data_IF_498732402615
#
_entry.id   IF_498732402615
#
_cell.length_a   1.000
_cell.length_b   1.000
_cell.length_c   1.000
_cell.angle_alpha   90.00
_cell.angle_beta   90.00
_cell.angle_gamma   90.00
#
_symmetry.space_group_name_H-M   'P 1'
#
loop_
_entity.id
_entity.type
_entity.pdbx_description
1 polymer ?
#
# COMPACT_ATOMS: atom_id res chain seq x y z
N UNK A 1 8.32 -3.90 -24.18
CA UNK A 1 8.01 -5.11 -23.19
C UNK A 1 6.87 -5.53 -23.03
N UNK A 2 6.39 -7.17 -23.05
CA UNK A 2 5.10 -7.31 -23.68
C UNK A 2 4.23 -7.62 -22.02
N UNK A 3 3.18 -7.02 -22.96
CA UNK A 3 2.05 -6.14 -21.69
C UNK A 3 1.39 -7.48 -21.31
N UNK A 4 1.65 -8.49 -21.51
CA UNK A 4 0.81 -10.44 -21.34
C UNK A 4 0.92 -10.77 -19.62
N UNK A 5 2.48 -10.23 -19.20
CA UNK A 5 2.96 -10.46 -17.97
C UNK A 5 2.49 -9.76 -16.68
N UNK A 6 1.76 -8.18 -17.01
CA UNK A 6 1.24 -7.95 -15.66
C UNK A 6 -0.23 -7.73 -15.77
N UNK A 7 -1.15 -8.35 -16.91
CA UNK A 7 -2.14 -8.35 -16.75
C UNK A 7 -2.78 -9.62 -15.87
N UNK A 8 -2.17 -11.08 -15.72
CA UNK A 8 -1.93 -12.35 -15.45
C UNK A 8 -1.39 -12.23 -14.06
N UNK A 9 -0.35 -11.30 -13.81
CA UNK A 9 -0.03 -11.58 -12.35
C UNK A 9 -0.56 -10.28 -11.54
N UNK A 10 -1.49 -9.82 -12.16
CA UNK A 10 -2.82 -8.90 -10.82
C UNK A 10 -3.84 -10.11 -10.56
N UNK A 11 -4.04 -10.65 -11.47
CA UNK A 11 -5.51 -11.62 -11.30
C UNK A 11 -5.13 -12.41 -10.38
N UNK A 12 -4.03 -13.68 -10.37
CA UNK A 12 -3.60 -13.84 -9.44
C UNK A 12 -2.97 -13.15 -8.19
N UNK A 13 -2.86 -12.13 -8.29
CA UNK A 13 -2.56 -11.50 -7.11
C UNK A 13 -3.92 -11.09 -6.07
N UNK A 14 -4.94 -10.84 -6.75
CA UNK A 14 -5.98 -10.36 -6.79
C UNK A 14 -6.86 -11.85 -5.78
N UNK A 15 -6.58 -13.14 -6.43
CA UNK A 15 -7.47 -14.13 -5.62
C UNK A 15 -6.72 -14.32 -4.25
N UNK A 16 -5.30 -14.38 -4.32
CA UNK A 16 -4.66 -14.71 -3.38
C UNK A 16 -4.90 -14.24 -1.70
N UNK A 17 -4.97 -12.39 -2.06
CA UNK A 17 -4.78 -11.29 -1.19
C UNK A 17 -5.45 -10.13 -1.77
N UNK A 18 -6.97 -10.25 -2.52
CA UNK A 18 -7.24 -9.01 -2.80
C UNK A 18 -6.96 -8.13 -3.58
N UNK A 19 -7.42 -6.38 -3.29
CA UNK A 19 -7.35 -5.47 -3.67
C UNK A 19 -5.08 -5.10 -3.28
N UNK A 20 -5.00 -5.46 -2.33
CA UNK A 20 -3.34 -5.24 -1.74
C UNK A 20 -2.95 -6.73 -3.20
N UNK A 21 -2.84 -7.59 -2.71
CA UNK A 21 -2.52 -8.96 -3.46
C UNK A 21 -2.60 -8.60 -5.25
N UNK A 22 -3.76 -8.08 -5.72
CA UNK A 22 -3.47 -7.78 -6.99
C UNK A 22 -2.56 -6.24 -7.09
N UNK A 23 -2.27 -5.23 -6.56
CA UNK A 23 -1.64 -4.26 -6.37
C UNK A 23 0.04 -4.72 -6.71
N UNK A 24 0.02 -5.57 -5.47
CA UNK A 24 1.55 -6.69 -5.34
C UNK A 24 2.19 -7.28 -6.53
N UNK A 25 0.85 -8.24 -7.09
CA UNK A 25 1.25 -8.93 -8.18
C UNK A 25 0.94 -8.00 -9.41
N UNK A 26 0.82 -7.08 -9.69
CA UNK A 26 1.21 -5.94 -10.38
C UNK A 26 3.07 -5.70 -10.80
N UNK A 27 3.18 -5.58 -10.20
CA UNK A 27 4.56 -4.89 -9.70
C UNK A 27 5.71 -6.59 -9.88
N UNK A 28 4.86 -6.99 -9.88
CA UNK A 28 6.30 -8.94 -9.73
C UNK A 28 5.85 -9.52 -11.15
N UNK A 29 5.23 -9.49 -11.44
CA UNK A 29 4.83 -9.57 -13.58
C UNK A 29 4.62 -11.49 -13.30
N UNK A 30 3.34 -11.33 -12.39
CA UNK A 30 2.91 -13.02 -13.13
C UNK A 30 3.49 -14.16 -12.85
N UNK A 31 4.89 -13.79 -11.45
CA UNK A 31 5.76 -14.73 -10.81
C UNK A 31 5.22 -14.60 -9.25
N UNK A 32 4.20 -14.78 -8.66
CA UNK A 32 4.07 -14.74 -7.16
C UNK A 32 3.36 -15.66 -6.64
N UNK A 33 4.62 -15.76 -6.06
CA UNK A 33 4.15 -17.50 -4.60
C UNK A 33 3.22 -16.82 -3.79
N UNK A 34 2.67 -18.29 -3.89
CA UNK A 34 1.71 -18.11 -2.43
C UNK A 34 2.92 -17.96 -1.28
N UNK A 35 4.14 -17.93 -0.78
CA UNK A 35 5.27 -17.63 -0.65
C UNK A 35 5.10 -16.51 0.14
N UNK A 36 5.10 -15.09 -1.11
CA UNK A 36 5.26 -13.86 -0.90
C UNK A 36 4.21 -13.30 -0.30
N UNK A 37 2.61 -13.75 -0.57
CA UNK A 37 1.82 -13.67 0.03
C UNK A 37 1.59 -14.22 1.14
N UNK A 38 2.12 -15.33 2.17
CA UNK A 38 2.74 -15.67 3.48
C UNK A 38 3.39 -14.95 3.91
N UNK A 39 4.50 -13.93 3.25
CA UNK A 39 5.41 -13.45 4.22
C UNK A 39 4.18 -12.15 4.67
N UNK A 40 3.63 -11.05 3.86
CA UNK A 40 2.81 -10.62 4.45
C UNK A 40 1.18 -11.27 5.51
N UNK A 41 1.50 -12.47 5.70
CA UNK A 41 0.46 -13.02 6.36
C UNK A 41 1.00 -12.32 8.30
N UNK A 42 1.53 -12.00 8.39
CA UNK A 42 1.91 -11.15 9.48
C UNK A 42 0.76 -9.63 9.47
N UNK A 43 -0.22 -9.48 10.63
CA UNK A 43 -0.87 -8.62 10.56
C UNK A 43 -0.20 -7.27 10.78
N UNK A 44 1.20 -6.99 11.49
CA UNK A 44 1.66 -5.81 10.89
C UNK A 44 2.22 -5.26 9.66
N UNK A 45 2.29 -6.15 8.96
CA UNK A 45 3.06 -6.19 7.62
C UNK A 45 1.83 -5.74 6.27
N UNK A 46 0.66 -6.12 6.85
CA UNK A 46 -0.70 -5.59 6.36
C UNK A 46 -0.79 -4.27 6.64
N UNK A 47 -0.64 -4.27 7.80
CA UNK A 47 -1.13 -2.72 8.12
C UNK A 47 -0.37 -1.48 7.43
N UNK A 48 1.46 -2.30 7.69
CA UNK A 48 2.24 -1.24 7.05
C UNK A 48 2.09 -0.87 5.54
N UNK A 49 1.67 -2.23 4.34
CA UNK A 49 1.32 -2.03 3.72
C UNK A 49 0.21 -0.89 2.84
N UNK A 50 -0.67 -1.10 3.92
CA UNK A 50 -2.25 -0.98 3.69
C UNK A 50 -2.23 1.19 4.16
N UNK A 51 -1.33 1.14 5.29
CA UNK A 51 -0.66 2.77 5.14
C UNK A 51 0.03 3.56 3.94
N UNK A 52 1.03 2.64 3.02
CA UNK A 52 1.95 2.64 2.16
C UNK A 52 0.53 3.43 0.71
N UNK A 53 -0.21 2.27 0.82
CA UNK A 53 -0.94 2.30 -0.53
C UNK A 53 -1.97 3.48 -0.37
N UNK A 54 -2.48 3.96 1.50
CA UNK A 54 -3.50 4.67 1.11
C UNK A 54 -3.20 6.09 1.56
N UNK A 55 -1.90 6.29 1.66
CA UNK A 55 -0.75 7.60 1.61
C UNK A 55 -0.65 8.06 0.23
N UNK A 56 -0.69 6.76 -0.40
CA UNK A 56 0.11 7.14 -2.29
C UNK A 56 -1.55 7.49 -2.74
N UNK A 57 -2.68 7.26 -2.43
CA UNK A 57 -4.07 7.47 -3.12
C UNK A 57 -4.31 8.58 -2.77
N UNK A 58 -4.32 8.84 -1.11
CA UNK A 58 -3.82 10.24 -0.83
C UNK A 58 -3.37 11.53 -1.47
N UNK A 59 -2.22 11.53 -1.53
CA UNK A 59 -0.67 12.17 -2.14
C UNK A 59 -1.53 12.41 -3.95
N UNK A 60 -2.13 11.59 -4.23
CA UNK A 60 -2.49 11.63 -5.91
C UNK A 60 -4.09 12.77 -5.68
N UNK A 61 -4.50 13.23 -4.57
CA UNK A 61 -5.43 13.87 -4.58
C UNK A 61 -4.85 15.60 -4.39
N UNK A 62 -3.59 15.60 -3.98
CA UNK A 62 -3.02 16.97 -3.60
C UNK A 62 -2.47 17.08 -4.73
N UNK A 63 -2.03 15.97 -6.44
CA UNK A 63 -1.56 16.14 -7.34
C UNK A 63 0.06 15.79 -7.24
N UNK A 64 0.99 15.98 -6.42
CA UNK A 64 2.12 15.54 -6.59
C UNK A 64 2.80 14.64 -4.82
N UNK A 65 3.67 14.18 -5.00
CA UNK A 65 4.29 13.44 -3.76
C UNK A 65 5.50 14.42 -2.85
N UNK A 66 5.21 14.99 -2.27
CA UNK A 66 6.65 15.25 -1.73
C UNK A 66 7.79 14.01 -0.96
N UNK A 67 8.46 15.07 -0.99
CA UNK A 67 9.79 14.04 -0.70
C UNK A 67 9.53 13.62 1.07
N UNK A 68 8.79 14.43 1.58
CA UNK A 68 8.51 15.20 2.82
C UNK A 68 7.38 13.88 3.76
N UNK A 69 6.68 13.49 2.65
CA UNK A 69 5.61 12.68 3.23
C UNK A 69 6.25 11.28 2.78
N UNK A 70 7.64 11.07 2.15
CA UNK A 70 7.83 9.53 1.53
C UNK A 70 9.00 9.54 3.03
N UNK A 71 9.53 10.63 3.57
CA UNK A 71 10.42 10.69 5.12
C UNK A 71 9.18 10.48 6.04
N UNK A 72 8.31 11.03 6.37
CA UNK A 72 7.07 10.73 7.20
C UNK A 72 6.28 9.55 6.73
N UNK A 73 6.04 8.91 6.00
CA UNK A 73 5.77 7.42 5.56
C UNK A 73 7.05 6.15 6.79
N UNK A 74 8.40 6.75 5.94
CA UNK A 74 9.26 5.96 6.21
C UNK A 74 9.68 5.59 8.28
N UNK A 75 9.39 7.08 8.49
CA UNK A 75 9.59 7.34 9.94
C UNK A 75 8.24 7.07 10.71
N UNK A 76 7.10 7.04 10.75
CA UNK A 76 5.95 6.32 10.92
C UNK A 76 6.06 5.03 11.05
N UNK A 77 6.45 4.16 10.07
CA UNK A 77 5.78 2.81 9.82
C UNK A 77 7.49 2.55 10.20
N UNK A 78 8.76 2.87 10.78
CA UNK A 78 9.94 2.54 10.79
C UNK A 78 10.75 1.81 9.67
N UNK A 79 10.47 2.04 8.82
CA UNK A 79 10.38 1.26 7.52
C UNK A 79 12.22 0.90 7.76
N UNK A 80 12.81 -0.57 7.67
CA UNK A 80 14.17 -0.57 7.56
C UNK A 80 14.91 -0.15 6.02
N UNK A 81 16.15 0.54 6.27
CA UNK A 81 16.83 1.25 4.93
C UNK A 81 16.77 -0.09 3.71
N UNK A 82 16.65 -1.08 4.08
CA UNK A 82 17.02 -2.15 2.93
C UNK A 82 15.65 -2.38 2.62
N UNK A 83 14.69 -2.14 2.60
CA UNK A 83 13.43 -2.11 2.43
C UNK A 83 12.52 -0.62 1.67
N UNK A 84 13.41 0.24 1.52
CA UNK A 84 12.97 1.45 0.64
C UNK A 84 12.94 1.29 -0.68
N UNK A 85 13.73 0.72 -1.27
CA UNK A 85 13.65 0.26 -2.35
C UNK A 85 12.25 -0.19 -2.88
N UNK A 86 11.43 -1.21 -2.22
CA UNK A 86 10.41 -1.88 -2.63
C UNK A 86 9.31 -1.21 -1.81
N UNK A 87 9.27 -0.65 -1.00
CA UNK A 87 8.25 0.31 -0.13
C UNK A 87 7.71 1.33 -1.45
N UNK A 88 8.96 1.97 -2.07
CA UNK A 88 8.89 3.16 -2.84
C UNK A 88 8.40 2.72 -4.67
N UNK A 89 8.50 1.16 -4.66
CA UNK A 89 7.76 0.58 -5.72
C UNK A 89 6.40 0.50 -5.98
N UNK A 90 5.96 -0.22 -4.07
CA UNK A 90 4.53 -0.42 -4.17
C UNK A 90 3.90 1.29 -3.71
N UNK A 91 4.48 2.49 -3.27
CA UNK A 91 3.80 3.70 -3.59
C UNK A 91 3.42 4.30 -4.96
N UNK A 92 4.51 4.39 -5.64
CA UNK A 92 4.67 4.83 -7.24
C UNK A 92 3.60 3.86 -7.65
N UNK A 93 3.39 2.55 -7.34
CA UNK A 93 2.42 1.87 -8.64
C UNK A 93 0.83 2.27 -8.06
N UNK A 94 1.00 2.04 -6.69
CA UNK A 94 -0.23 2.20 -6.08
C UNK A 94 -0.80 4.00 -6.68
N UNK A 95 0.06 4.97 -6.68
CA UNK A 95 -0.24 5.98 -7.13
C UNK A 95 -0.74 6.38 -8.44
N UNK A 96 0.04 5.40 -9.75
CA UNK A 96 0.02 5.56 -11.14
C UNK A 96 -1.78 4.53 -11.27
N UNK A 97 -1.87 3.78 -10.89
CA UNK A 97 -3.06 2.74 -10.82
C UNK A 97 -4.41 3.45 -10.75
N UNK A 98 -5.18 3.37 -11.41
CA UNK A 98 -6.35 4.03 -11.14
C UNK A 98 -7.91 3.57 -10.44
N UNK A 99 -7.22 2.16 -9.77
CA UNK A 99 -8.49 2.59 -8.76
C UNK A 99 -8.31 3.45 -7.28
N UNK A 100 -9.67 3.34 -7.07
CA UNK A 100 -9.78 4.49 -6.16
C UNK A 100 -9.04 3.95 -4.52
N UNK A 101 -8.95 5.06 -3.19
CA UNK A 101 -8.29 4.20 -2.24
C UNK A 101 -9.26 3.18 -1.47
N UNK A 102 -10.74 3.02 -2.27
CA UNK A 102 -11.93 2.42 -1.37
C UNK A 102 -11.78 0.77 -1.11
N UNK A 103 -11.23 0.20 -2.35
CA UNK A 103 -11.12 -1.43 -2.69
C UNK A 103 -10.07 -1.63 -0.95
N UNK A 104 -8.82 -0.87 -1.40
CA UNK A 104 -7.78 -1.34 -0.05
C UNK A 104 -8.64 -0.92 1.18
N UNK A 105 -9.33 0.27 1.24
CA UNK A 105 -9.68 0.35 2.59
C UNK A 105 -10.61 -0.18 3.14
N UNK A 106 -12.16 -0.69 2.26
CA UNK A 106 -12.59 -1.88 2.91
C UNK A 106 -11.81 -3.48 2.87
N UNK A 107 -10.85 -3.50 2.19
CA UNK A 107 -10.26 -5.13 2.30
C UNK A 107 -9.50 -4.73 4.34
N UNK A 108 -8.56 -3.32 4.33
CA UNK A 108 -7.88 -3.30 6.11
C UNK A 108 -9.53 -2.92 7.11
N UNK A 109 -10.78 -2.45 6.69
CA UNK A 109 -11.52 -2.50 7.35
C UNK A 109 -11.76 -4.69 8.30
N UNK A 110 -12.37 -4.80 6.94
CA UNK A 110 -12.24 -6.86 6.77
C UNK A 110 -11.47 -7.03 7.92
N UNK A 111 -10.08 -6.99 7.86
CA UNK A 111 -9.08 -7.55 8.28
C UNK A 111 -8.72 -7.45 9.60
N UNK A 112 -9.32 -6.03 9.59
CA UNK A 112 -9.27 -5.32 11.59
C UNK A 112 -11.05 -5.53 12.33
N UNK A 113 -11.90 -5.77 11.41
CA UNK A 113 -13.59 -5.72 11.52
C UNK A 113 -13.19 -5.76 13.21
N UNK A 114 -12.89 -6.51 14.21
CA UNK A 114 -12.91 -6.55 15.64
C UNK A 114 -12.13 -5.99 16.32
N UNK A 115 -11.27 -5.12 15.93
CA UNK A 115 -10.21 -4.02 16.22
C UNK A 115 -10.35 -2.57 15.85
N UNK A 116 -11.32 -1.91 16.45
CA UNK A 116 -11.22 -0.70 15.96
C UNK A 116 -10.16 0.48 16.46
N UNK A 117 -9.22 0.04 17.04
CA UNK A 117 -8.27 0.85 17.28
C UNK A 117 -7.29 1.13 16.47
N UNK A 118 -6.88 -0.19 15.65
CA UNK A 118 -6.06 -0.29 14.58
C UNK A 118 -6.83 0.79 13.92
N UNK A 119 -7.85 0.62 13.10
CA UNK A 119 -8.96 1.41 12.09
C UNK A 119 -8.38 3.12 12.37
N UNK A 120 -8.77 3.29 13.87
CA UNK A 120 -8.50 4.82 14.37
C UNK A 120 -6.69 4.66 13.74
N UNK A 121 -5.94 4.12 14.19
CA UNK A 121 -4.75 4.77 14.06
C UNK A 121 -4.37 4.86 12.30
N UNK A 122 -4.70 3.71 12.10
CA UNK A 122 -5.02 3.84 10.55
C UNK A 122 -5.13 5.66 9.97
N UNK A 123 -6.52 5.81 10.52
CA UNK A 123 -6.71 7.13 10.03
C UNK A 123 -5.74 8.51 10.53
N UNK A 124 -5.56 8.14 12.00
CA UNK A 124 -4.30 9.10 12.46
C UNK A 124 -3.45 9.00 11.78
N UNK A 125 -2.69 7.61 11.13
CA UNK A 125 -1.57 7.97 10.54
C UNK A 125 -1.42 8.62 8.96
N UNK A 126 -2.38 8.47 7.95
CA UNK A 126 -3.09 9.00 7.25
C UNK A 126 -2.85 10.87 7.73
N UNK A 127 -3.39 10.68 8.72
CA UNK A 127 -3.42 12.19 9.09
C UNK A 127 -2.08 12.88 9.16
N UNK A 128 -1.63 12.03 9.99
CA UNK A 128 -0.46 12.72 10.40
C UNK A 128 0.59 12.38 8.88
N UNK A 129 0.40 12.12 7.93
CA UNK A 129 1.31 12.04 6.65
C UNK A 129 0.63 12.75 5.87
N UNK A 130 -0.37 13.38 5.50
CA UNK A 130 -0.92 14.13 5.10
C UNK A 130 -0.45 15.79 5.72
N UNK A 131 -0.61 15.67 6.95
CA UNK A 131 0.09 17.16 7.64
C UNK A 131 1.21 17.71 7.58
N UNK A 132 2.32 16.65 7.03
CA UNK A 132 3.86 16.42 6.98
C UNK A 132 4.44 17.75 6.07
N UNK A 133 3.54 18.23 4.48
CA UNK A 133 4.15 18.95 3.69
C UNK A 133 3.88 20.39 4.06
N UNK A 134 2.79 20.60 5.37
CA UNK A 134 2.28 21.78 5.89
C UNK A 134 1.39 22.78 5.22
N UNK A 135 0.66 21.87 4.40
CA UNK A 135 -0.29 22.45 3.35
C UNK A 135 -2.19 21.84 3.37
N UNK A 136 -2.11 21.93 4.66
CA UNK A 136 -3.79 21.91 5.48
C UNK A 136 -4.52 23.02 5.80
#
# INVERSE_FOLDING_TARGET
>A
MSIWGSLIGGMIGFSLGGPFGMLLGSLIGGKVSRSSFKSFAHPQQVFALALIVLSAKLSKADGQVSREELIAVKDKLKIPEHELDQVGKIFNKAKEESTGYEPYAKQIAQIYQGNINVLEEVINILFYIAEADGNI
#
